data_IF_115966059147
#
_entry.id   IF_115966059147
#
_cell.length_a   1.000
_cell.length_b   1.000
_cell.length_c   1.000
_cell.angle_alpha   90.00
_cell.angle_beta   90.00
_cell.angle_gamma   90.00
#
_symmetry.space_group_name_H-M   'P 1'
#
loop_
_entity.id
_entity.type
_entity.pdbx_description
1 polymer ?
#
# COMPACT_ATOMS: atom_id res chain seq x y z
N UNK A 1 52.65 -6.37 -4.29
CA UNK A 1 52.63 -5.48 -5.64
C UNK A 1 51.23 -5.97 -5.70
N UNK A 2 50.50 -7.56 -4.73
CA UNK A 2 49.34 -7.76 -4.90
C UNK A 2 48.36 -7.54 -3.50
N UNK A 3 48.58 -6.48 -2.41
CA UNK A 3 47.55 -6.07 -1.64
C UNK A 3 46.78 -5.31 -2.39
N UNK A 4 47.37 -4.00 -3.02
CA UNK A 4 46.24 -2.89 -3.32
C UNK A 4 45.81 -3.63 -4.47
N UNK A 5 45.51 -4.78 -5.12
CA UNK A 5 44.73 -5.19 -5.95
C UNK A 5 43.68 -5.93 -5.23
N UNK A 6 44.22 -7.06 -4.23
CA UNK A 6 43.16 -7.78 -3.43
C UNK A 6 41.83 -6.66 -2.76
N UNK A 7 42.44 -5.48 -2.00
CA UNK A 7 41.85 -4.17 -1.61
C UNK A 7 40.57 -4.29 -2.22
N UNK A 8 41.36 -3.37 -3.75
CA UNK A 8 40.25 -2.74 -5.03
C UNK A 8 39.10 -4.08 -5.10
N UNK A 9 39.70 -5.10 -5.71
CA UNK A 9 38.69 -6.65 -5.71
C UNK A 9 37.54 -6.55 -4.85
N UNK A 10 38.04 -6.58 -3.53
CA UNK A 10 36.87 -6.63 -2.17
C UNK A 10 35.71 -5.48 -2.30
N UNK A 11 36.65 -4.25 -2.32
CA UNK A 11 35.51 -3.46 -2.13
C UNK A 11 34.80 -2.92 -3.75
N UNK A 12 35.18 -3.81 -5.21
CA UNK A 12 34.32 -4.00 -6.35
C UNK A 12 32.98 -4.79 -6.08
N UNK A 13 33.77 -5.58 -5.40
CA UNK A 13 32.59 -7.05 -5.02
C UNK A 13 32.08 -6.77 -4.26
N UNK A 14 31.57 -5.60 -3.19
CA UNK A 14 31.05 -5.18 -2.23
C UNK A 14 30.37 -4.35 -2.76
N UNK A 15 30.56 -3.13 -3.43
CA UNK A 15 29.91 -2.08 -4.27
C UNK A 15 29.09 -2.65 -5.09
N UNK A 16 29.25 -3.96 -5.95
CA UNK A 16 29.03 -5.33 -6.52
C UNK A 16 27.56 -5.36 -6.05
N UNK A 17 27.49 -6.26 -4.81
CA UNK A 17 26.44 -6.50 -4.08
C UNK A 17 25.71 -5.22 -3.69
N UNK A 18 26.25 -4.39 -3.46
CA UNK A 18 25.23 -3.41 -2.70
C UNK A 18 24.45 -2.76 -3.72
N UNK A 19 24.78 -2.39 -4.96
CA UNK A 19 24.31 -1.80 -5.85
C UNK A 19 23.23 -2.79 -6.79
N UNK A 20 23.60 -4.20 -6.68
CA UNK A 20 22.73 -5.65 -7.08
C UNK A 20 21.65 -5.40 -6.36
N UNK A 21 21.92 -5.50 -5.03
CA UNK A 21 20.36 -5.65 -4.02
C UNK A 21 19.67 -4.41 -3.89
N UNK A 22 20.24 -3.22 -3.94
CA UNK A 22 19.21 -1.82 -4.53
C UNK A 22 18.98 -1.24 -5.87
N UNK A 23 19.38 -2.27 -6.52
CA UNK A 23 19.00 -2.34 -8.07
C UNK A 23 17.75 -3.04 -8.02
N UNK A 24 17.57 -4.41 -7.17
CA UNK A 24 16.40 -5.32 -6.80
C UNK A 24 15.06 -4.41 -6.34
N UNK A 25 15.17 -3.74 -5.63
CA UNK A 25 14.23 -3.14 -4.89
C UNK A 25 13.66 -1.55 -5.86
N UNK A 26 14.55 -1.34 -6.20
CA UNK A 26 14.26 -0.28 -7.80
C UNK A 26 13.61 -0.72 -8.58
N UNK A 27 13.82 -2.11 -9.31
CA UNK A 27 12.93 -2.95 -10.02
C UNK A 27 11.41 -2.60 -9.38
N UNK A 28 11.49 -3.31 -8.48
CA UNK A 28 9.48 -3.49 -8.01
C UNK A 28 9.06 -1.93 -7.86
N UNK A 29 9.53 -0.92 -7.19
CA UNK A 29 8.72 0.14 -7.72
C UNK A 29 8.89 0.95 -9.21
N UNK A 30 9.97 0.50 -9.59
CA UNK A 30 10.03 0.62 -10.99
C UNK A 30 8.63 0.09 -12.26
N UNK A 31 8.18 -0.89 -11.42
CA UNK A 31 7.66 -1.80 -12.60
C UNK A 31 5.90 -1.56 -11.28
N UNK A 32 5.98 -1.18 -10.51
CA UNK A 32 4.31 -0.11 -10.04
C UNK A 32 4.20 1.14 -10.52
N UNK A 33 5.52 1.95 -10.52
CA UNK A 33 5.40 3.37 -11.80
C UNK A 33 5.13 3.65 -12.83
N UNK A 34 5.38 2.03 -13.65
CA UNK A 34 4.99 2.05 -15.56
C UNK A 34 3.95 1.09 -15.70
N UNK A 35 3.47 0.51 -15.18
CA UNK A 35 2.23 -0.67 -15.58
C UNK A 35 1.17 0.12 -15.40
N UNK A 36 0.28 0.44 -16.63
CA UNK A 36 -1.21 0.14 -16.72
C UNK A 36 -1.59 -1.08 -16.29
N UNK A 37 -2.89 -0.48 -15.41
CA UNK A 37 -3.81 -1.47 -15.33
C UNK A 37 -4.27 -2.67 -16.01
N UNK A 38 -4.54 -4.27 -15.62
CA UNK A 38 -4.84 -5.14 -16.71
C UNK A 38 -5.91 -5.86 -16.04
N UNK A 39 -6.80 -6.15 -17.14
CA UNK A 39 -7.95 -6.86 -17.24
C UNK A 39 -7.94 -8.05 -15.88
N UNK A 40 -9.53 -8.39 -15.34
CA UNK A 40 -9.25 -9.24 -14.39
C UNK A 40 -8.94 -10.62 -14.78
N UNK A 41 -9.23 -10.88 -15.81
CA UNK A 41 -9.24 -12.11 -16.78
C UNK A 41 -7.97 -12.51 -17.04
N UNK A 42 -6.89 -11.56 -16.93
CA UNK A 42 -5.53 -11.74 -17.72
C UNK A 42 -4.62 -12.26 -15.83
N UNK A 43 -5.78 -12.24 -15.11
CA UNK A 43 -4.57 -12.92 -13.72
C UNK A 43 -4.38 -14.19 -14.04
N UNK A 44 -5.64 -15.03 -14.60
CA UNK A 44 -4.86 -16.46 -14.57
C UNK A 44 -3.17 -16.60 -15.08
N UNK A 45 -2.60 -17.96 -14.49
CA UNK A 45 -1.21 -17.54 -14.44
C UNK A 45 -0.56 -16.15 -14.53
N UNK A 46 -1.18 -15.54 -13.67
CA UNK A 46 0.26 -14.25 -13.89
C UNK A 46 0.53 -14.46 -12.03
N UNK A 47 1.99 -14.13 -11.98
CA UNK A 47 3.21 -14.25 -11.05
C UNK A 47 3.81 -12.93 -10.45
N UNK A 48 3.59 -12.64 -9.44
CA UNK A 48 3.60 -11.05 -9.16
C UNK A 48 3.03 -9.78 -8.84
N UNK A 49 3.55 -8.78 -8.89
CA UNK A 49 2.32 -7.49 -8.95
C UNK A 49 1.98 -7.04 -9.90
N UNK A 50 0.49 -6.95 -9.97
CA UNK A 50 -0.32 -6.13 -10.85
C UNK A 50 -0.82 -5.56 -9.96
N UNK A 51 -1.80 -4.36 -11.59
CA UNK A 51 -2.35 -3.03 -11.62
C UNK A 51 -3.45 -3.31 -11.66
N UNK A 52 -5.02 -3.67 -10.87
CA UNK A 52 -6.36 -3.68 -11.42
C UNK A 52 -7.23 -2.74 -11.19
N UNK A 53 -8.17 -2.08 -11.51
CA UNK A 53 -9.23 -0.80 -12.00
C UNK A 53 -10.58 -1.95 -11.95
N UNK A 54 -11.47 -1.48 -11.04
CA UNK A 54 -13.09 -1.76 -10.98
C UNK A 54 -13.45 -1.44 -10.19
N UNK A 55 -14.76 -1.38 -10.00
CA UNK A 55 -15.69 -1.08 -8.46
C UNK A 55 -15.84 -2.17 -7.69
N UNK A 56 -15.22 -1.88 -6.10
CA UNK A 56 -15.27 -2.42 -5.04
C UNK A 56 -16.60 -2.94 -4.61
N UNK A 57 -17.08 -4.34 -4.39
CA UNK A 57 -18.21 -4.85 -3.94
C UNK A 57 -18.04 -5.69 -2.84
N UNK A 58 -18.83 -6.03 -1.76
CA UNK A 58 -19.04 -6.86 -1.18
C UNK A 58 -18.81 -8.39 -1.43
N UNK A 59 -18.17 -8.88 -0.84
CA UNK A 59 -18.34 -10.56 -1.21
C UNK A 59 -19.69 -10.83 -1.24
N UNK A 60 -20.08 -12.10 -1.55
CA UNK A 60 -21.53 -13.08 -1.77
C UNK A 60 -22.23 -12.74 -0.01
N UNK A 61 -21.31 -12.84 0.56
CA UNK A 61 -22.22 -12.78 2.11
C UNK A 61 -22.30 -11.64 2.15
N UNK A 62 -21.69 -10.69 2.04
CA UNK A 62 -22.15 -9.46 2.12
C UNK A 62 -21.70 -8.82 3.67
N UNK A 63 -20.54 -9.11 3.78
CA UNK A 63 -19.79 -8.62 4.30
C UNK A 63 -19.41 -7.11 4.82
N UNK A 64 -19.54 -6.22 5.37
CA UNK A 64 -19.00 -5.26 5.63
C UNK A 64 -18.86 -4.37 7.10
N UNK A 65 -17.42 -4.21 6.98
CA UNK A 65 -17.40 -3.46 8.60
C UNK A 65 -18.07 -2.01 8.73
N UNK A 66 -18.55 -1.32 9.91
CA UNK A 66 -19.14 0.09 10.51
C UNK A 66 -17.52 0.78 10.55
N UNK A 67 -17.37 2.15 9.73
CA UNK A 67 -16.53 2.92 9.89
C UNK A 67 -16.90 3.72 11.58
N UNK A 68 -15.94 3.77 12.55
CA UNK A 68 -16.31 3.95 13.52
C UNK A 68 -16.29 5.35 14.28
N UNK A 69 -16.53 6.89 12.78
CA UNK A 69 -16.22 8.12 13.37
C UNK A 69 -17.87 8.48 12.51
N UNK A 70 -18.48 7.82 11.28
CA UNK A 70 -19.23 8.15 10.44
C UNK A 70 -20.11 7.13 10.68
N UNK A 71 -20.14 5.90 11.14
CA UNK A 71 -21.19 4.88 11.10
C UNK A 71 -21.39 4.57 10.04
N UNK A 72 -20.91 4.68 8.70
CA UNK A 72 -21.09 4.61 7.81
C UNK A 72 -20.65 2.70 7.22
N UNK A 73 -21.35 2.11 6.58
CA UNK A 73 -21.18 0.69 6.42
C UNK A 73 -19.85 0.70 5.31
N UNK A 74 -19.07 0.07 4.98
CA UNK A 74 -17.98 0.19 4.15
C UNK A 74 -17.03 -1.32 4.10
N UNK A 75 -16.40 -1.18 3.09
CA UNK A 75 -15.31 -2.64 2.68
C UNK A 75 -14.45 -2.33 3.74
N UNK A 76 -13.99 -1.39 4.17
CA UNK A 76 -12.49 -1.01 4.81
C UNK A 76 -12.67 0.75 4.92
N UNK A 77 -11.77 0.29 6.17
CA UNK A 77 -11.81 2.22 6.84
C UNK A 77 -10.35 1.62 7.06
N UNK A 78 -9.65 3.74 7.27
CA UNK A 78 -8.58 3.79 7.86
C UNK A 78 -9.06 5.01 8.59
N UNK A 79 -8.66 5.50 9.98
CA UNK A 79 -8.74 6.60 10.85
C UNK A 79 -7.60 6.94 11.55
N UNK A 80 -7.54 8.47 11.64
CA UNK A 80 -6.61 8.73 12.28
C UNK A 80 -6.95 10.61 13.31
N UNK A 81 -7.07 10.30 14.57
CA UNK A 81 -7.37 11.22 15.96
C UNK A 81 -6.17 11.84 15.97
N UNK A 82 -6.69 12.95 15.70
CA UNK A 82 -5.40 14.22 15.58
C UNK A 82 -5.79 15.28 16.86
N UNK A 83 -5.37 15.93 17.89
CA UNK A 83 -5.53 17.24 18.73
C UNK A 83 -4.29 17.84 18.19
N UNK A 84 -4.96 19.29 17.53
CA UNK A 84 -3.77 20.15 17.76
C UNK A 84 -3.89 20.99 18.71
N UNK A 85 -2.34 20.67 19.04
CA UNK A 85 -1.69 21.28 20.23
C UNK A 85 -0.68 22.94 20.06
N UNK A 86 -1.13 24.05 20.71
CA UNK A 86 -0.87 25.08 20.76
C UNK A 86 -0.13 25.28 21.52
N UNK A 87 1.54 26.10 21.87
CA UNK A 87 2.16 26.48 23.39
C UNK A 87 3.19 28.04 22.61
N UNK A 88 2.64 28.84 23.17
CA UNK A 88 3.26 30.60 22.85
C UNK A 88 3.45 30.44 21.09
N UNK A 89 3.92 30.24 20.26
CA UNK A 89 4.28 30.68 18.87
C UNK A 89 4.17 29.40 18.15
N UNK A 90 4.27 28.33 18.63
CA UNK A 90 4.39 27.03 18.08
C UNK A 90 2.84 26.18 18.47
N UNK A 91 2.61 25.42 17.20
CA UNK A 91 1.24 24.95 16.84
C UNK A 91 1.47 23.63 16.05
N UNK A 92 1.25 22.50 16.43
CA UNK A 92 1.31 21.23 15.79
C UNK A 92 0.09 20.36 16.06
N UNK A 93 -0.01 19.04 15.16
CA UNK A 93 -1.21 18.51 15.12
C UNK A 93 -0.74 17.03 15.61
N UNK A 94 -0.73 16.44 16.94
CA UNK A 94 -0.37 15.07 17.63
C UNK A 94 -1.63 13.91 17.48
N UNK A 95 -1.05 13.18 16.64
CA UNK A 95 -2.18 11.45 16.39
C UNK A 95 -2.19 10.78 17.90
N UNK A 96 -3.36 11.42 18.06
CA UNK A 96 -3.58 10.34 19.87
C UNK A 96 -3.79 8.89 19.63
N UNK A 97 -4.87 8.65 17.99
CA UNK A 97 -4.70 7.20 17.62
C UNK A 97 -5.01 7.18 16.02
N UNK A 98 -4.77 5.98 15.40
CA UNK A 98 -4.61 5.68 14.36
C UNK A 98 -4.87 3.90 14.46
N UNK A 99 -5.92 3.85 12.87
CA UNK A 99 -6.36 2.11 13.20
C UNK A 99 -6.60 2.26 11.66
N UNK A 100 -6.96 0.96 10.94
CA UNK A 100 -7.84 0.37 10.14
C UNK A 100 -8.44 -1.26 10.33
N UNK A 101 -9.44 -1.10 9.39
CA UNK A 101 -10.37 -2.39 9.20
C UNK A 101 -10.63 -3.05 8.48
N UNK A 102 -10.99 -3.71 7.93
CA UNK A 102 -11.70 -4.60 6.45
C UNK A 102 -12.36 -5.50 6.62
N UNK A 103 -12.82 -5.65 5.37
CA UNK A 103 -13.31 -7.84 4.83
C UNK A 103 -12.70 -7.93 3.60
N UNK A 104 -12.97 -9.08 3.39
CA UNK A 104 -12.37 -9.32 2.18
C UNK A 104 -13.50 -8.48 0.92
N UNK A 105 -13.18 -8.46 0.14
CA UNK A 105 -14.17 -8.04 -0.53
C UNK A 105 -13.38 -8.29 -2.16
N UNK A 106 -14.57 -7.87 -3.03
CA UNK A 106 -14.75 -8.00 -4.45
C UNK A 106 -14.31 -6.66 -5.25
N UNK A 107 -13.31 -6.89 -6.65
CA UNK A 107 -13.37 -5.97 -7.61
C UNK A 107 -13.67 -6.28 -8.49
N UNK A 108 -14.80 -5.87 -9.09
CA UNK A 108 -16.00 -6.52 -10.44
C UNK A 108 -15.12 -5.04 -11.48
N UNK A 109 -14.33 -5.93 -12.70
CA UNK A 109 -13.72 -4.44 -13.62
C UNK A 109 -14.89 -4.12 -14.66
N UNK A 110 -16.26 -5.28 -14.66
CA UNK A 110 -16.90 -5.06 -15.48
C UNK A 110 -17.00 -6.28 -16.03
N UNK A 111 -16.18 -7.07 -16.76
CA UNK A 111 -15.66 -8.39 -17.52
C UNK A 111 -15.93 -9.50 -16.52
N UNK A 112 -14.51 -8.76 -15.55
CA UNK A 112 -14.52 -10.55 -14.28
C UNK A 112 -14.39 -9.80 -13.45
N UNK A 113 -14.19 -10.65 -12.04
CA UNK A 113 -13.94 -10.22 -10.63
C UNK A 113 -12.90 -11.16 -9.81
N UNK A 114 -12.19 -10.24 -9.16
CA UNK A 114 -11.52 -10.90 -8.12
C UNK A 114 -11.68 -10.38 -6.93
N UNK A 115 -11.57 -11.43 -5.99
CA UNK A 115 -11.29 -11.32 -4.53
C UNK A 115 -9.80 -10.57 -3.94
N UNK A 116 -10.01 -9.82 -2.88
CA UNK A 116 -9.20 -8.65 -2.55
C UNK A 116 -9.07 -9.30 -0.74
N UNK A 117 -8.14 -9.18 -0.34
CA UNK A 117 -8.23 -9.25 1.04
C UNK A 117 -7.27 -7.87 1.75
N UNK A 118 -7.75 -7.04 2.26
CA UNK A 118 -7.21 -6.00 2.74
C UNK A 118 -6.07 -5.81 3.71
N UNK A 119 -5.96 -7.01 4.40
CA UNK A 119 -5.28 -7.19 5.84
C UNK A 119 -3.75 -6.92 5.34
N UNK A 120 -3.23 -5.51 6.10
CA UNK A 120 -1.76 -5.30 5.86
C UNK A 120 -1.67 -4.44 4.97
N UNK A 121 -2.27 -4.21 4.12
CA UNK A 121 -2.67 -2.99 2.61
C UNK A 121 -1.90 -2.24 3.24
N UNK A 122 -1.19 -1.30 2.35
CA UNK A 122 -1.14 -0.17 2.21
C UNK A 122 -2.60 0.93 1.31
N UNK A 123 -3.40 1.39 2.38
CA UNK A 123 -4.24 1.24 1.30
C UNK A 123 -4.81 3.18 1.17
N UNK A 124 -5.31 3.68 0.69
CA UNK A 124 -5.20 5.22 0.41
C UNK A 124 -6.90 5.52 -0.22
N UNK A 125 -7.31 5.84 0.79
CA UNK A 125 -8.39 6.43 0.49
C UNK A 125 -8.75 8.04 0.43
N UNK A 126 -10.19 8.50 -0.08
CA UNK A 126 -10.63 10.11 0.22
C UNK A 126 -10.82 10.02 1.12
N UNK A 127 -10.23 11.15 2.43
CA UNK A 127 -10.06 11.78 3.38
C UNK A 127 -11.19 11.98 3.28
N UNK A 128 -12.43 11.97 4.98
CA UNK A 128 -13.11 12.99 5.48
C UNK A 128 -13.27 13.26 6.75
N UNK A 129 -12.56 14.64 6.91
CA UNK A 129 -12.73 15.23 8.02
C UNK A 129 -13.82 15.53 9.39
N UNK A 130 -13.99 15.10 10.61
CA UNK A 130 -15.19 15.61 11.07
C UNK A 130 -14.21 16.23 12.50
N UNK A 131 -14.55 17.51 12.63
CA UNK A 131 -13.85 18.53 14.71
C UNK A 131 -15.04 18.10 15.21
N UNK A 132 -14.27 17.67 16.40
CA UNK A 132 -15.03 17.54 17.74
C UNK A 132 -15.51 18.61 18.21
#
# INVERSE_FOLDING_TARGET
>A
MVLPQLVATVFLLIGSVVLFRGGQELQTVFHILRNDPVPVRSLDGHTGPVEITGTAVAHEEGETVTAPFTGSECLAYTYEVEEYRSSGKHSHWETLDEGQNGVDFVVDDGNDRVRVNPDGADVRFESQSVTV
#
